data_IF_334860872523
#
_entry.id   IF_334860872523
#
_cell.length_a   1.000
_cell.length_b   1.000
_cell.length_c   1.000
_cell.angle_alpha   90.00
_cell.angle_beta   90.00
_cell.angle_gamma   90.00
#
_symmetry.space_group_name_H-M   'P 1'
#
loop_
_entity.id
_entity.type
_entity.pdbx_description
1 polymer ?
#
# COMPACT_ATOMS: atom_id res chain seq x y z
N UNK A 1 12.60 23.47 1.12
CA UNK A 1 12.79 23.05 -0.41
C UNK A 1 12.76 21.74 0.15
N UNK A 2 12.05 20.93 -1.05
CA UNK A 2 11.88 19.54 -0.30
C UNK A 2 12.98 18.69 -1.32
N UNK A 3 13.46 17.61 -0.02
CA UNK A 3 14.44 17.13 -0.46
C UNK A 3 14.26 15.57 -0.99
N UNK A 4 14.23 14.70 -1.72
CA UNK A 4 14.16 13.25 -1.76
C UNK A 4 15.22 13.10 -1.11
N UNK A 5 14.90 11.69 -0.34
CA UNK A 5 15.34 11.11 0.49
C UNK A 5 16.91 10.04 -0.22
N UNK A 6 17.85 10.04 -0.35
CA UNK A 6 18.54 9.60 -0.95
C UNK A 6 18.42 8.24 -0.17
N UNK A 7 19.03 7.24 -0.95
CA UNK A 7 18.66 6.05 -0.66
C UNK A 7 17.66 5.81 -0.09
N UNK A 8 16.41 5.71 -0.95
CA UNK A 8 15.14 6.45 -0.01
C UNK A 8 15.05 4.53 0.90
N UNK A 9 14.48 4.80 1.52
CA UNK A 9 14.14 3.52 2.60
C UNK A 9 11.99 4.35 2.74
N UNK A 10 11.47 3.19 2.24
CA UNK A 10 10.09 3.84 1.48
C UNK A 10 9.78 3.60 2.67
N UNK A 11 8.42 4.41 3.06
CA UNK A 11 7.94 3.77 4.29
C UNK A 11 6.52 3.82 4.34
N UNK A 12 6.14 2.38 4.82
CA UNK A 12 5.05 1.92 4.22
C UNK A 12 4.05 1.66 5.36
N UNK A 13 2.67 1.80 5.07
CA UNK A 13 1.58 1.77 6.06
C UNK A 13 0.73 0.48 5.25
N UNK A 14 0.39 -0.57 6.15
CA UNK A 14 -0.39 -1.02 5.91
C UNK A 14 -1.44 -1.44 6.01
N UNK A 15 -2.61 -1.52 5.20
CA UNK A 15 -4.16 -1.59 6.04
C UNK A 15 -4.96 -3.55 5.61
N UNK A 16 -4.78 -4.23 6.26
CA UNK A 16 -5.89 -5.16 6.39
C UNK A 16 -6.03 -5.46 7.64
N UNK A 17 -7.30 -6.98 7.43
CA UNK A 17 -8.18 -6.89 8.75
C UNK A 17 -7.81 -8.38 9.57
N UNK A 18 -6.49 -9.12 8.14
CA UNK A 18 -5.90 -10.77 8.77
C UNK A 18 -4.44 -10.10 9.79
N UNK A 19 -4.65 -10.13 10.66
CA UNK A 19 -3.23 -9.78 12.03
C UNK A 19 -2.12 -10.76 11.27
N UNK A 20 -2.15 -11.71 11.07
CA UNK A 20 -1.01 -12.99 10.82
C UNK A 20 -0.72 -12.44 9.61
N UNK A 21 -1.26 -11.97 8.46
CA UNK A 21 -0.77 -11.86 6.75
C UNK A 21 -0.53 -10.36 7.34
N UNK A 22 -0.81 -9.65 7.36
CA UNK A 22 -0.42 -8.42 7.91
C UNK A 22 1.04 -8.03 8.56
N UNK A 23 1.49 -9.07 9.55
CA UNK A 23 2.65 -9.15 10.24
C UNK A 23 3.63 -9.99 9.33
N UNK A 24 3.52 -10.83 8.51
CA UNK A 24 4.12 -11.38 7.93
C UNK A 24 4.36 -10.64 7.01
N UNK A 25 3.99 -9.67 6.08
CA UNK A 25 4.24 -8.62 5.11
C UNK A 25 4.64 -7.79 5.31
N UNK A 26 4.59 -6.94 6.48
CA UNK A 26 5.44 -6.31 7.29
C UNK A 26 6.70 -7.01 7.67
N UNK A 27 7.20 -7.99 8.45
CA UNK A 27 8.69 -8.89 8.13
C UNK A 27 9.15 -8.98 6.88
N UNK A 28 8.37 -9.06 6.10
CA UNK A 28 8.96 -9.82 5.08
C UNK A 28 9.53 -8.26 4.35
N UNK A 29 8.73 -7.21 3.99
CA UNK A 29 9.11 -6.04 3.13
C UNK A 29 9.89 -5.19 4.39
N UNK A 30 10.27 -5.52 5.73
CA UNK A 30 11.69 -4.85 6.50
C UNK A 30 12.53 -5.14 6.19
N UNK A 31 12.73 -6.73 5.73
CA UNK A 31 13.81 -7.72 5.07
C UNK A 31 14.26 -7.24 3.67
N UNK A 32 13.31 -6.29 3.02
CA UNK A 32 13.63 -5.63 2.12
C UNK A 32 14.13 -4.79 1.97
N UNK A 33 14.46 -3.74 3.17
CA UNK A 33 14.40 -2.44 3.08
C UNK A 33 13.12 -1.42 3.14
N UNK A 34 12.40 -1.79 3.55
CA UNK A 34 11.12 -0.85 3.67
C UNK A 34 11.04 -1.07 5.21
N UNK A 35 10.33 0.25 5.88
CA UNK A 35 9.84 0.25 6.92
C UNK A 35 8.78 0.51 7.37
N UNK A 36 8.41 -0.27 7.85
CA UNK A 36 6.82 -0.52 7.61
C UNK A 36 6.16 0.40 8.96
N UNK A 37 5.17 1.50 8.96
CA UNK A 37 5.35 2.82 9.94
C UNK A 37 4.07 2.66 10.38
N UNK A 38 3.13 1.50 10.20
CA UNK A 38 1.85 1.25 11.00
C UNK A 38 1.00 -0.20 10.24
N UNK A 39 0.34 -1.04 10.91
CA UNK A 39 -0.38 -1.84 10.38
C UNK A 39 -1.95 -1.51 10.89
N UNK A 40 -2.82 -1.07 10.22
CA UNK A 40 -3.83 -0.70 10.86
C UNK A 40 -5.15 -1.84 10.06
N UNK A 41 -6.39 -1.64 10.77
CA UNK A 41 -7.49 -2.11 10.36
C UNK A 41 -8.92 -2.08 9.61
N UNK A 42 -8.45 -0.64 8.66
CA UNK A 42 -9.95 -0.30 8.83
C UNK A 42 -9.57 0.89 7.30
N UNK A 43 -10.22 1.89 6.99
CA UNK A 43 -10.33 2.64 6.29
C UNK A 43 -10.40 3.97 7.31
N UNK A 44 -11.02 3.75 7.88
CA UNK A 44 -10.81 5.27 9.44
C UNK A 44 -9.76 5.11 10.09
N UNK A 45 -9.14 3.95 10.18
CA UNK A 45 -7.55 4.22 11.25
C UNK A 45 -6.55 4.16 9.76
N UNK A 46 -7.07 3.83 8.58
CA UNK A 46 -5.84 3.97 7.79
C UNK A 46 -5.84 5.91 7.49
N UNK A 47 -6.80 6.22 7.34
CA UNK A 47 -6.60 8.11 7.17
C UNK A 47 -6.11 8.90 8.26
N UNK A 48 -6.39 8.33 10.10
CA UNK A 48 -5.32 8.43 11.00
C UNK A 48 -4.20 8.67 10.70
N UNK A 49 -3.68 6.68 10.70
CA UNK A 49 -2.26 6.83 10.56
C UNK A 49 -1.63 7.29 9.28
N UNK A 50 -2.47 7.40 8.01
CA UNK A 50 -1.58 8.18 6.97
C UNK A 50 -1.36 9.72 7.37
N UNK A 51 -2.07 10.76 8.17
CA UNK A 51 -1.88 11.95 8.87
C UNK A 51 -0.94 11.72 9.82
N UNK A 52 -0.55 10.51 10.90
CA UNK A 52 0.30 10.55 11.53
C UNK A 52 1.30 10.22 11.32
N UNK A 53 1.38 9.45 10.18
CA UNK A 53 3.04 8.59 10.26
C UNK A 53 3.76 8.99 8.92
N UNK A 54 2.72 9.86 7.74
CA UNK A 54 3.29 9.89 6.71
C UNK A 54 4.01 9.58 5.65
N UNK A 55 3.31 7.79 5.78
CA UNK A 55 3.77 6.95 4.44
C UNK A 55 4.01 7.21 3.20
N UNK A 56 5.34 6.67 2.86
CA UNK A 56 5.33 6.90 0.95
C UNK A 56 4.27 5.66 0.01
N UNK A 57 3.91 5.11 0.85
CA UNK A 57 3.17 3.60 0.05
C UNK A 57 2.22 2.93 1.15
N UNK A 58 0.84 3.17 0.45
CA UNK A 58 -0.46 2.50 1.43
C UNK A 58 -0.31 0.97 0.79
N UNK A 59 -0.53 0.06 1.64
CA UNK A 59 -0.71 -0.98 1.16
C UNK A 59 -1.92 -1.34 1.40
N UNK A 60 -2.95 -2.11 0.83
CA UNK A 60 -4.30 -2.25 0.90
C UNK A 60 -4.46 -4.01 0.39
N UNK A 61 -4.85 -4.54 1.33
CA UNK A 61 -5.17 -5.75 1.39
C UNK A 61 -6.84 -5.73 0.81
N UNK A 62 -6.90 -6.36 -0.41
CA UNK A 62 -7.96 -6.49 -1.19
C UNK A 62 -9.44 -7.20 -0.41
N UNK A 63 -8.79 -7.58 0.29
CA UNK A 63 -9.55 -9.00 1.32
C UNK A 63 -10.41 -7.74 2.50
N UNK A 64 -10.19 -6.95 2.43
CA UNK A 64 -10.53 -6.16 3.46
C UNK A 64 -11.64 -5.64 3.62
N UNK A 65 -12.67 -5.82 4.86
CA UNK A 65 -13.64 -5.32 4.51
C UNK A 65 -13.94 -4.29 4.59
N UNK A 66 -14.68 -4.11 3.56
CA UNK A 66 -15.40 -2.49 3.25
C UNK A 66 -14.24 -2.39 1.86
N UNK A 67 -13.44 -3.11 1.36
CA UNK A 67 -13.09 -3.28 0.52
C UNK A 67 -11.57 -2.04 -0.03
N UNK A 68 -10.65 -2.14 -1.00
CA UNK A 68 -9.86 -1.09 -1.58
C UNK A 68 -10.66 0.62 -1.48
N UNK A 69 -11.82 0.26 -1.91
CA UNK A 69 -12.27 1.73 -2.15
C UNK A 69 -12.36 3.04 -1.03
N UNK A 70 -13.02 1.72 0.01
CA UNK A 70 -13.08 2.77 0.81
C UNK A 70 -12.00 3.35 1.86
N UNK A 71 -10.30 2.65 1.79
CA UNK A 71 -9.66 3.14 1.95
C UNK A 71 -9.36 4.21 1.53
N UNK A 72 -9.80 4.16 -0.12
CA UNK A 72 -8.88 5.05 -1.01
C UNK A 72 -9.52 6.54 -0.86
N UNK A 73 -11.08 6.26 -0.45
CA UNK A 73 -12.14 7.59 -0.73
C UNK A 73 -11.49 8.06 0.97
N UNK A 74 -11.16 7.40 1.97
CA UNK A 74 -10.59 8.00 3.43
C UNK A 74 -9.37 8.56 2.74
N UNK A 75 -8.64 8.02 2.29
CA UNK A 75 -7.43 8.71 2.40
C UNK A 75 -7.26 10.20 1.33
N UNK A 76 -8.37 10.36 0.58
CA UNK A 76 -8.71 11.16 -0.10
C UNK A 76 -8.26 12.96 0.68
N UNK A 77 -7.14 13.43 -0.05
CA UNK A 77 -6.82 15.06 0.43
C UNK A 77 -5.72 14.41 1.68
N UNK A 78 -5.37 13.49 1.96
CA UNK A 78 -4.15 12.94 2.94
C UNK A 78 -3.07 12.29 1.82
N UNK A 79 -3.20 11.89 0.80
CA UNK A 79 -2.21 11.09 0.32
C UNK A 79 -2.95 10.76 -1.27
N UNK A 80 -1.90 10.88 -2.14
CA UNK A 80 -2.38 10.59 -3.59
C UNK A 80 -2.96 9.15 -3.62
N UNK A 81 -3.69 9.03 -4.64
CA UNK A 81 -4.21 7.52 -5.18
C UNK A 81 -3.07 6.66 -5.99
N UNK A 82 -2.13 7.27 -6.24
CA UNK A 82 -1.07 7.02 -7.04
C UNK A 82 -0.43 6.30 -6.32
N UNK A 83 -0.13 6.50 -4.48
CA UNK A 83 0.72 5.75 -3.84
C UNK A 83 0.00 4.71 -3.01
N UNK A 84 -1.71 4.59 -3.40
CA UNK A 84 -2.16 3.22 -3.27
C UNK A 84 -2.22 1.50 -3.89
N UNK A 85 -1.66 0.91 -2.99
CA UNK A 85 -1.13 -0.50 -3.57
C UNK A 85 -2.39 -1.12 -3.18
N UNK A 86 -3.31 -2.03 -4.21
CA UNK A 86 -4.02 -3.02 -3.66
C UNK A 86 -3.48 -4.36 -4.02
N UNK A 87 -3.41 -4.99 -2.72
CA UNK A 87 -2.87 -6.48 -2.85
C UNK A 87 -3.62 -7.72 -3.02
N UNK A 88 -3.95 -8.00 -3.88
CA UNK A 88 -5.01 -9.24 -4.28
C UNK A 88 -4.74 -10.75 -3.81
N UNK A 89 -5.62 -11.52 -3.79
CA UNK A 89 -5.75 -13.33 -3.69
C UNK A 89 -5.43 -13.38 -5.51
N UNK A 90 -6.06 -12.91 -5.85
CA UNK A 90 -6.71 -12.89 -7.19
C UNK A 90 -7.18 -12.09 -8.23
N UNK A 91 -6.55 -11.48 -9.52
CA UNK A 91 -7.16 -10.46 -10.02
C UNK A 91 -7.44 -10.85 -11.16
N UNK A 92 -8.65 -10.64 -11.12
CA UNK A 92 -9.95 -10.10 -12.08
C UNK A 92 -9.08 -9.02 -13.36
N UNK A 93 -9.72 -9.22 -14.68
CA UNK A 93 -9.31 -8.29 -15.35
C UNK A 93 -10.28 -7.00 -14.77
N UNK A 94 -11.64 -6.98 -14.65
CA UNK A 94 -12.63 -5.68 -14.35
C UNK A 94 -12.08 -5.23 -12.84
N UNK A 95 -11.46 -6.21 -11.83
CA UNK A 95 -10.72 -5.89 -10.57
C UNK A 95 -9.85 -4.35 -10.59
N UNK A 96 -8.60 -5.25 -11.72
CA UNK A 96 -7.98 -3.98 -12.04
C UNK A 96 -8.03 -3.13 -12.93
N UNK A 97 -8.50 -2.79 -13.66
CA UNK A 97 -9.48 -2.08 -14.52
C UNK A 97 -9.97 -0.75 -13.63
N UNK A 98 -10.80 -1.44 -12.86
CA UNK A 98 -11.78 -0.27 -12.13
C UNK A 98 -10.87 0.57 -10.73
N UNK A 99 -9.24 -0.22 -10.44
CA UNK A 99 -8.68 0.14 -9.52
C UNK A 99 -7.59 1.10 -9.86
N UNK A 100 -7.30 0.87 -11.50
CA UNK A 100 -6.59 1.71 -12.49
C UNK A 100 -7.51 3.13 -12.91
N UNK A 101 -8.60 2.75 -13.13
CA UNK A 101 -9.33 3.77 -13.59
C UNK A 101 -9.76 4.95 -11.84
N UNK A 102 -9.47 4.56 -10.66
CA UNK A 102 -9.91 5.36 -9.74
C UNK A 102 -8.43 6.02 -9.46
N UNK A 103 -7.38 5.41 -10.42
CA UNK A 103 -6.22 5.88 -10.15
C UNK A 103 -5.14 5.70 -9.02
N UNK A 104 -5.80 4.56 -8.56
CA UNK A 104 -4.84 3.63 -7.46
C UNK A 104 -3.63 3.16 -8.77
N UNK A 105 -2.45 3.37 -7.47
CA UNK A 105 -1.13 3.33 -8.04
C UNK A 105 -0.69 2.03 -8.83
N UNK A 106 -1.09 0.57 -8.62
CA UNK A 106 -0.98 -0.71 -8.29
C UNK A 106 -1.71 -1.62 -8.20
N UNK A 107 -1.88 -2.74 -8.89
CA UNK A 107 -3.07 -3.58 -8.08
C UNK A 107 -1.73 -5.14 -8.01
N UNK A 108 -1.19 -5.99 -7.01
CA UNK A 108 -0.45 -6.85 -6.80
C UNK A 108 -1.11 -7.95 -6.26
N UNK A 109 -0.83 -9.11 -7.47
CA UNK A 109 -0.81 -10.42 -6.46
C UNK A 109 -0.24 -10.74 -4.97
N UNK A 110 -1.05 -11.12 -4.20
CA UNK A 110 -0.39 -11.06 -2.77
C UNK A 110 0.66 -12.51 -2.94
N UNK A 111 0.70 -13.42 -4.12
CA UNK A 111 1.51 -14.40 -3.81
C UNK A 111 2.65 -14.52 -4.85
N UNK A 112 3.20 -13.42 -5.40
CA UNK A 112 4.23 -13.34 -6.23
C UNK A 112 5.51 -13.47 -5.25
N UNK A 113 6.79 -13.89 -5.40
CA UNK A 113 7.87 -13.84 -5.11
C UNK A 113 7.89 -12.63 -4.57
N UNK A 114 8.53 -12.66 -3.20
CA UNK A 114 9.16 -11.32 -2.24
C UNK A 114 9.70 -10.54 -3.19
N UNK A 115 11.21 -10.90 -3.69
CA UNK A 115 11.95 -10.20 -4.62
C UNK A 115 10.71 -9.08 -5.65
N UNK A 116 10.07 -9.81 -6.16
CA UNK A 116 9.03 -8.90 -7.39
C UNK A 116 8.18 -8.27 -6.76
N UNK A 117 7.76 -8.73 -5.57
CA UNK A 117 6.61 -7.34 -4.79
C UNK A 117 7.91 -6.25 -4.21
N UNK A 118 9.14 -6.33 -3.88
CA UNK A 118 9.16 -5.32 -3.05
C UNK A 118 9.97 -4.33 -4.19
N UNK A 119 10.25 -4.64 -5.43
CA UNK A 119 10.78 -4.27 -6.78
C UNK A 119 9.49 -3.73 -7.45
N UNK A 120 8.84 -4.43 -7.39
CA UNK A 120 7.75 -3.26 -7.96
C UNK A 120 7.05 -2.15 -6.86
N UNK A 121 7.34 -2.16 -5.56
CA UNK A 121 7.00 -1.39 -4.29
C UNK A 121 7.84 -0.12 -4.85
N UNK A 122 9.10 -0.93 -5.23
CA UNK A 122 9.94 0.73 -5.27
C UNK A 122 10.08 1.52 -6.42
N UNK A 123 9.35 1.04 -7.29
CA UNK A 123 9.07 1.46 -8.61
C UNK A 123 7.73 2.56 -8.72
N UNK A 124 7.19 1.95 -7.47
CA UNK A 124 5.46 3.09 -7.39
C UNK A 124 6.02 4.32 -6.81
N UNK A 125 5.42 5.34 -7.73
CA UNK A 125 5.70 6.51 -6.71
C UNK A 125 7.10 6.93 -6.48
N UNK A 126 8.15 6.15 -6.95
CA UNK A 126 9.50 6.95 -7.41
C UNK A 126 10.01 8.18 -8.23
N UNK A 127 11.37 8.80 -7.97
CA UNK A 127 11.21 9.97 -8.32
C UNK A 127 11.21 9.42 -10.27
N UNK A 128 10.65 10.76 -10.76
CA UNK A 128 10.61 10.49 -12.23
C UNK A 128 11.66 10.03 -13.19
#
# INVERSE_FOLDING_TARGET
MFRPRPDTVRRLLIVSDHLAASDALAAHLGRHGFVVVGEVRSARSAALAARTCDPDLVLVDGALRGGWRAVAEALDGVISRSRIVVLEAYLGADEARNARDAGIGATILKHVEGGSLASRLRAIGGPA
#
